data_IF_695156829152
#
_entry.id   IF_695156829152
#
_cell.length_a   1.000
_cell.length_b   1.000
_cell.length_c   1.000
_cell.angle_alpha   90.00
_cell.angle_beta   90.00
_cell.angle_gamma   90.00
#
_symmetry.space_group_name_H-M   'P 1'
#
loop_
_entity.id
_entity.type
_entity.pdbx_description
1 polymer ?
#
# COMPACT_ATOMS: atom_id res chain seq x y z
N UNK A 1 -1.93 18.03 -0.19
CA UNK A 1 -0.74 19.43 0.22
C UNK A 1 -1.47 20.36 1.15
N UNK A 2 -2.10 21.20 0.72
CA UNK A 2 -2.41 22.51 0.94
C UNK A 2 -4.14 22.18 2.36
N UNK A 3 -5.12 21.20 1.92
CA UNK A 3 -5.76 21.14 3.01
C UNK A 3 -5.37 19.98 4.19
N UNK A 4 -4.74 19.27 4.02
CA UNK A 4 -4.58 18.29 5.13
C UNK A 4 -3.14 18.36 5.23
N UNK A 5 -2.29 18.51 4.64
CA UNK A 5 -0.73 18.41 4.61
C UNK A 5 -0.62 20.38 5.80
N UNK A 6 -0.74 21.40 4.99
CA UNK A 6 -0.92 22.60 5.97
C UNK A 6 -1.66 22.81 7.15
N UNK A 7 -2.38 22.00 6.92
CA UNK A 7 -3.59 22.17 7.97
C UNK A 7 -3.32 21.74 9.08
N UNK A 8 -2.38 21.01 9.24
CA UNK A 8 -1.95 19.78 10.34
C UNK A 8 -3.15 18.64 10.91
N UNK A 9 -3.06 18.90 11.88
CA UNK A 9 -3.83 17.80 12.95
C UNK A 9 -5.30 18.33 13.03
N UNK A 10 -5.80 19.58 13.10
CA UNK A 10 -7.03 20.20 12.58
C UNK A 10 -7.66 20.19 11.33
N UNK A 11 -6.95 20.62 10.44
CA UNK A 11 -6.86 20.47 8.85
C UNK A 11 -7.55 18.83 8.73
N UNK A 12 -6.31 17.99 9.05
CA UNK A 12 -6.45 16.67 8.64
C UNK A 12 -8.27 16.20 9.24
N UNK A 13 -8.26 16.44 10.63
CA UNK A 13 -9.67 15.63 11.45
C UNK A 13 -11.07 16.48 10.57
N UNK A 14 -10.78 17.74 10.24
CA UNK A 14 -11.98 18.38 9.47
C UNK A 14 -11.69 17.60 8.38
N UNK A 15 -11.18 17.80 7.56
CA UNK A 15 -11.62 16.93 5.95
C UNK A 15 -11.43 15.23 6.26
N UNK A 16 -10.67 14.92 6.87
CA UNK A 16 -11.50 12.97 7.42
C UNK A 16 -12.75 13.46 8.07
N UNK A 17 -13.05 13.80 9.09
CA UNK A 17 -14.64 13.76 9.42
C UNK A 17 -15.50 13.99 7.94
N UNK A 18 -15.27 14.73 6.89
CA UNK A 18 -15.86 14.87 6.04
C UNK A 18 -16.13 14.00 5.36
N UNK A 19 -14.63 13.15 5.04
CA UNK A 19 -15.36 12.07 4.15
C UNK A 19 -15.87 11.03 4.41
N UNK A 20 -16.60 10.82 5.78
CA UNK A 20 -17.67 10.11 5.81
C UNK A 20 -18.68 10.85 5.43
N UNK A 21 -19.24 11.56 5.43
CA UNK A 21 -19.98 12.22 4.17
C UNK A 21 -20.19 12.15 2.67
N UNK A 22 -19.33 12.51 2.57
CA UNK A 22 -18.40 12.62 1.24
C UNK A 22 -17.33 12.26 0.57
N UNK A 23 -17.34 12.01 -0.98
CA UNK A 23 -16.06 11.73 -1.54
C UNK A 23 -15.12 12.51 -1.33
N UNK A 24 -14.20 11.91 -1.07
CA UNK A 24 -12.77 12.69 -0.77
C UNK A 24 -11.99 13.71 -2.24
N UNK A 25 -12.17 12.92 -2.76
CA UNK A 25 -12.00 13.86 -4.30
C UNK A 25 -12.49 14.76 -4.21
N UNK A 26 -14.23 15.41 -3.92
CA UNK A 26 -14.45 16.40 -4.02
C UNK A 26 -14.28 17.50 -2.96
N UNK A 27 -14.16 16.92 -2.13
CA UNK A 27 -13.53 17.28 -0.52
C UNK A 27 -12.25 18.42 -0.48
N UNK A 28 -11.37 17.30 -1.26
CA UNK A 28 -10.01 17.78 -1.23
C UNK A 28 -9.88 18.62 -2.59
N UNK A 29 -10.79 19.12 -3.40
CA UNK A 29 -10.78 19.46 -5.17
C UNK A 29 -11.21 20.54 -4.43
N UNK A 30 -12.45 21.01 -4.05
CA UNK A 30 -13.37 21.99 -3.65
C UNK A 30 -12.51 22.91 -2.49
N UNK A 31 -11.55 22.18 -1.68
CA UNK A 31 -10.52 23.42 -0.47
C UNK A 31 -9.67 23.37 -1.05
N UNK A 32 -9.21 22.64 -2.17
CA UNK A 32 -8.01 23.06 -2.28
C UNK A 32 -7.95 24.60 -3.37
N UNK A 33 -9.13 24.62 -3.86
CA UNK A 33 -9.33 25.57 -4.89
C UNK A 33 -9.88 26.96 -3.87
N UNK A 34 -10.55 26.84 -3.23
CA UNK A 34 -10.62 27.90 -1.93
C UNK A 34 -9.49 28.59 -1.05
N UNK A 35 -8.20 27.58 -0.74
CA UNK A 35 -7.53 27.71 -0.23
C UNK A 35 -6.07 28.40 -1.48
N UNK A 36 -6.31 28.10 -2.45
CA UNK A 36 -5.80 29.11 -3.66
C UNK A 36 -6.17 30.41 -3.50
N UNK A 37 -7.60 30.58 -3.54
CA UNK A 37 -7.96 31.88 -3.45
C UNK A 37 -8.01 33.03 -2.57
N UNK A 38 -7.59 32.32 -1.11
CA UNK A 38 -7.42 33.40 0.09
C UNK A 38 -6.38 33.30 0.63
N UNK A 39 -5.41 32.28 0.49
CA UNK A 39 -4.01 32.61 0.84
C UNK A 39 -3.08 32.72 -0.21
N UNK A 40 -2.15 33.44 0.44
CA UNK A 40 -1.05 34.02 -0.53
C UNK A 40 0.00 32.96 -0.78
N UNK A 41 -0.42 32.10 -2.09
CA UNK A 41 0.15 30.71 -2.84
C UNK A 41 0.76 31.66 -3.68
N UNK A 42 2.53 31.51 -3.73
CA UNK A 42 2.83 32.23 -5.11
C UNK A 42 2.81 31.27 -6.58
N UNK A 43 3.63 29.79 -5.85
CA UNK A 43 3.50 28.83 -6.96
C UNK A 43 3.70 27.70 -6.31
N UNK A 44 2.99 26.48 -7.17
CA UNK A 44 3.43 25.12 -6.42
C UNK A 44 5.01 24.70 -7.29
N UNK A 45 5.22 23.39 -6.63
CA UNK A 45 6.42 22.75 -7.77
C UNK A 45 5.96 20.98 -7.34
N UNK A 46 5.76 20.56 -8.41
CA UNK A 46 5.45 19.06 -8.01
C UNK A 46 6.12 18.23 -8.34
N UNK A 47 6.69 17.18 -7.72
CA UNK A 47 7.58 15.75 -8.09
C UNK A 47 6.74 14.67 -8.33
N UNK A 48 7.28 14.38 -9.56
CA UNK A 48 6.88 13.15 -10.21
C UNK A 48 8.13 12.19 -9.65
N UNK A 49 7.75 10.85 -9.25
CA UNK A 49 8.85 9.90 -8.80
C UNK A 49 8.46 8.45 -9.85
N UNK A 50 9.26 8.12 -10.36
CA UNK A 50 9.32 6.62 -11.38
C UNK A 50 9.11 5.37 -10.33
N UNK A 51 8.79 3.89 -10.29
CA UNK A 51 8.58 2.86 -9.78
C UNK A 51 10.10 2.68 -9.19
N UNK A 52 11.40 3.21 -9.80
CA UNK A 52 12.82 3.21 -8.95
C UNK A 52 12.79 3.95 -7.97
N UNK A 53 11.91 5.00 -7.67
CA UNK A 53 11.99 6.20 -6.65
C UNK A 53 12.80 7.21 -7.16
N UNK A 54 12.99 7.26 -8.50
CA UNK A 54 14.14 7.94 -8.94
C UNK A 54 13.03 9.37 -9.94
N UNK A 55 13.48 10.45 -9.42
CA UNK A 55 12.82 11.87 -10.34
C UNK A 55 12.60 11.29 -11.79
N UNK A 56 11.15 11.57 -11.84
CA UNK A 56 10.84 11.32 -13.55
C UNK A 56 10.50 12.82 -14.04
N UNK A 57 9.74 13.09 -13.53
CA UNK A 57 9.17 14.83 -13.49
C UNK A 57 9.06 15.73 -12.12
N UNK A 58 9.27 17.26 -13.02
CA UNK A 58 9.46 18.66 -12.28
C UNK A 58 8.70 19.37 -12.97
N UNK A 59 7.26 19.96 -12.45
CA UNK A 59 6.88 20.94 -13.14
C UNK A 59 6.72 22.06 -12.00
N UNK A 60 6.28 23.23 -11.81
CA UNK A 60 5.83 24.31 -11.53
C UNK A 60 4.79 25.14 -12.31
N UNK A 61 3.86 25.50 -11.49
CA UNK A 61 2.73 26.61 -11.83
C UNK A 61 2.44 27.53 -11.09
N UNK A 62 1.93 28.67 -11.63
CA UNK A 62 1.68 29.77 -10.81
C UNK A 62 0.00 29.11 -9.81
N UNK A 63 -0.35 30.10 -8.76
CA UNK A 63 -1.39 29.46 -7.67
C UNK A 63 -2.45 29.45 -8.69
N UNK A 64 -2.68 30.04 -10.09
CA UNK A 64 -3.92 30.11 -10.80
C UNK A 64 -3.61 28.86 -11.83
N UNK A 65 -2.79 27.89 -12.34
CA UNK A 65 -2.04 26.84 -12.82
C UNK A 65 -1.91 25.59 -12.04
N UNK A 66 -1.94 25.48 -11.12
CA UNK A 66 -1.67 24.36 -9.78
C UNK A 66 -2.86 23.35 -10.10
N UNK A 67 -3.89 23.59 -10.30
CA UNK A 67 -5.23 22.76 -10.93
C UNK A 67 -4.82 22.17 -11.84
N UNK A 68 -4.59 22.50 -13.26
CA UNK A 68 -3.99 22.48 -14.50
C UNK A 68 -3.00 21.48 -14.25
N UNK A 69 -1.91 21.99 -13.77
CA UNK A 69 -0.55 21.02 -13.62
C UNK A 69 -0.85 19.73 -12.89
N UNK A 70 -1.53 19.79 -11.55
CA UNK A 70 -2.10 18.54 -11.09
C UNK A 70 -2.48 17.52 -12.01
N UNK A 71 -3.66 18.16 -12.77
CA UNK A 71 -4.46 17.67 -13.20
C UNK A 71 -3.47 16.34 -14.46
N UNK A 72 -2.99 17.69 -15.14
CA UNK A 72 -2.15 16.88 -16.39
C UNK A 72 -1.26 15.90 -15.36
N UNK A 73 -0.52 16.19 -14.45
CA UNK A 73 0.93 15.12 -14.20
C UNK A 73 -0.34 14.23 -13.79
N UNK A 74 -1.27 14.10 -13.14
CA UNK A 74 -1.84 12.99 -12.62
C UNK A 74 -2.30 11.80 -14.05
N UNK A 75 -2.24 12.40 -14.76
CA UNK A 75 -2.49 11.43 -16.25
C UNK A 75 -1.21 10.83 -16.43
N UNK A 76 -0.18 11.67 -16.25
CA UNK A 76 1.45 11.04 -16.79
C UNK A 76 1.38 10.06 -15.29
N UNK A 77 1.33 9.99 -14.44
CA UNK A 77 1.98 8.84 -13.21
C UNK A 77 0.79 8.04 -13.32
N UNK A 78 -0.34 7.74 -13.78
CA UNK A 78 -1.44 6.62 -13.62
C UNK A 78 -0.85 5.72 -13.92
N UNK A 79 0.27 5.76 -15.45
CA UNK A 79 0.84 4.72 -16.00
C UNK A 79 2.23 4.44 -15.19
N UNK A 80 3.19 4.90 -14.97
CA UNK A 80 3.75 4.79 -13.98
C UNK A 80 3.58 4.29 -12.24
N UNK A 81 2.54 4.21 -12.21
CA UNK A 81 2.24 3.94 -10.59
C UNK A 81 2.74 2.31 -10.55
N UNK A 82 3.30 2.14 -9.25
CA UNK A 82 3.95 0.76 -8.92
C UNK A 82 2.48 -0.19 -8.69
N UNK A 83 2.76 -1.58 -9.48
CA UNK A 83 1.71 -2.31 -9.51
C UNK A 83 2.35 -3.85 -9.62
N UNK A 84 1.51 -4.47 -8.15
CA UNK A 84 1.52 -6.24 -8.57
C UNK A 84 1.74 -6.36 -10.30
N UNK A 85 2.04 -7.40 -11.02
CA UNK A 85 2.37 -8.08 -12.60
C UNK A 85 1.44 -8.92 -12.81
N UNK A 86 0.49 -9.11 -11.72
CA UNK A 86 -0.43 -10.15 -11.90
C UNK A 86 -1.46 -9.65 -10.91
N UNK A 87 -3.00 -10.32 -11.27
CA UNK A 87 -4.16 -10.03 -10.77
C UNK A 87 -4.57 -10.55 -9.96
N UNK A 88 -4.71 -12.12 -9.82
CA UNK A 88 -5.47 -12.86 -9.06
C UNK A 88 -4.67 -13.90 -8.14
N UNK A 89 -4.17 -13.14 -6.90
CA UNK A 89 -3.43 -13.63 -6.44
C UNK A 89 -4.47 -15.06 -5.01
N UNK A 90 -4.03 -15.55 -4.57
CA UNK A 90 -4.10 -16.75 -4.11
C UNK A 90 -3.68 -16.59 -2.41
N UNK A 91 -2.13 -15.82 -2.22
CA UNK A 91 -1.93 -15.15 -1.50
C UNK A 91 -0.73 -14.22 -1.37
N UNK A 92 -0.80 -13.28 -1.20
CA UNK A 92 0.54 -12.48 -1.20
C UNK A 92 1.23 -12.37 0.24
N UNK A 93 2.52 -12.07 -0.08
CA UNK A 93 3.81 -11.82 1.42
C UNK A 93 4.01 -10.94 1.37
N UNK A 94 4.27 -9.68 1.86
CA UNK A 94 4.65 -8.84 2.05
C UNK A 94 5.79 -8.83 3.36
N UNK A 95 6.95 -8.58 2.70
CA UNK A 95 8.10 -8.56 3.85
C UNK A 95 8.19 -7.56 5.03
N UNK A 96 7.79 -6.29 4.42
CA UNK A 96 7.57 -5.26 5.31
C UNK A 96 6.68 -4.67 4.91
N UNK A 97 5.68 -3.48 6.45
CA UNK A 97 5.37 -2.60 6.17
C UNK A 97 5.55 -0.99 6.80
N UNK A 98 4.94 -0.13 6.69
CA UNK A 98 5.59 0.87 7.54
C UNK A 98 5.16 2.32 6.87
N UNK A 99 5.01 3.45 7.60
CA UNK A 99 4.75 4.73 7.20
C UNK A 99 5.57 5.90 5.88
N UNK A 100 6.50 4.55 6.25
CA UNK A 100 7.51 5.54 5.30
C UNK A 100 7.63 4.72 3.80
N UNK A 101 6.86 3.42 3.78
CA UNK A 101 6.52 2.91 2.50
C UNK A 101 5.66 3.60 2.03
N UNK A 102 3.96 3.37 2.58
CA UNK A 102 3.02 4.24 2.37
C UNK A 102 2.64 4.97 3.45
N UNK A 103 1.29 5.98 2.83
CA UNK A 103 0.74 6.88 4.42
C UNK A 103 -0.04 5.87 5.29
N UNK A 104 -0.55 4.91 4.48
CA UNK A 104 -1.55 4.03 5.10
C UNK A 104 -0.86 2.47 5.60
N UNK A 105 1.09 2.49 5.46
CA UNK A 105 1.63 1.25 6.27
C UNK A 105 2.15 0.33 4.55
N UNK A 106 1.16 -0.02 3.60
CA UNK A 106 1.03 -0.29 2.50
C UNK A 106 0.48 0.58 1.71
N UNK A 107 0.25 0.23 0.45
CA UNK A 107 -0.44 0.97 -0.53
C UNK A 107 -1.58 0.21 -1.03
N UNK A 108 -2.81 0.63 -0.45
CA UNK A 108 -4.05 -0.31 -0.70
C UNK A 108 -4.22 -0.19 -1.98
N UNK A 109 -3.40 0.76 -2.88
CA UNK A 109 -4.27 0.27 -4.40
C UNK A 109 -3.23 -0.90 -5.05
N UNK A 110 -2.29 -0.66 -4.50
CA UNK A 110 -1.48 -1.86 -5.31
C UNK A 110 -1.72 -2.90 -4.76
N UNK A 111 -2.29 -3.42 -3.36
CA UNK A 111 -2.71 -4.39 -2.77
C UNK A 111 -4.36 -4.76 -3.31
N UNK A 112 -4.67 -3.98 -4.02
CA UNK A 112 -6.45 -4.19 -4.41
C UNK A 112 -7.38 -4.29 -3.07
N UNK A 113 -6.61 -3.69 -1.70
CA UNK A 113 -7.56 -3.50 -0.18
C UNK A 113 -7.19 -2.34 -0.05
N UNK A 114 -8.58 -1.71 0.06
CA UNK A 114 -8.54 -0.18 0.93
C UNK A 114 -9.50 -0.30 2.10
N UNK A 115 -10.11 -1.51 2.44
CA UNK A 115 -10.63 -2.10 3.43
C UNK A 115 -11.58 -0.79 4.56
N UNK A 116 -11.89 0.30 3.52
CA UNK A 116 -12.78 1.43 3.89
C UNK A 116 -14.31 1.56 3.22
N UNK A 117 -14.82 0.39 3.55
CA UNK A 117 -16.14 0.77 2.71
C UNK A 117 -17.14 1.74 2.95
N UNK A 118 -16.86 2.65 3.65
CA UNK A 118 -17.86 4.01 3.83
C UNK A 118 -17.11 4.99 2.89
N UNK A 119 -15.35 5.00 2.69
CA UNK A 119 -15.15 6.03 1.84
C UNK A 119 -14.54 5.91 0.73
N UNK A 120 -14.32 4.56 0.07
CA UNK A 120 -13.92 3.95 -1.07
C UNK A 120 -14.67 2.95 -1.17
N UNK A 121 -15.28 2.37 -2.73
CA UNK A 121 -14.47 0.86 -3.50
C UNK A 121 -13.69 0.75 -3.66
N UNK A 122 -13.61 -0.68 -3.35
CA UNK A 122 -12.63 -1.96 -3.35
C UNK A 122 -12.08 -1.50 -5.06
N UNK A 123 -10.91 -1.81 -5.31
CA UNK A 123 -10.41 -2.08 -6.84
C UNK A 123 -10.89 -3.12 -6.84
N UNK A 124 -10.96 -3.64 -8.67
CA UNK A 124 -11.54 -4.21 -9.08
C UNK A 124 -10.51 -5.54 -9.58
N UNK A 125 -8.88 -4.91 -9.44
CA UNK A 125 -8.23 -5.43 -9.36
C UNK A 125 -6.57 -4.47 -9.05
N UNK A 126 -5.59 -5.64 -8.31
CA UNK A 126 -5.29 -6.87 -8.01
C UNK A 126 -6.27 -7.70 -7.06
N UNK A 127 -6.99 -8.67 -7.03
CA UNK A 127 -7.47 -9.86 -6.31
C UNK A 127 -7.14 -10.72 -5.26
N UNK A 128 -6.58 -10.14 -4.41
CA UNK A 128 -5.71 -11.12 -3.52
C UNK A 128 -7.09 -11.80 -2.31
N UNK A 129 -6.69 -12.67 -2.02
CA UNK A 129 -7.60 -14.05 -1.21
C UNK A 129 -7.48 -13.22 0.19
N UNK A 130 -5.26 -13.26 1.02
CA UNK A 130 -5.16 -13.43 1.90
C UNK A 130 -3.69 -12.63 1.27
N UNK A 131 -3.40 -11.98 2.31
CA UNK A 131 -2.29 -11.05 2.75
C UNK A 131 -1.57 -11.16 4.19
N UNK A 132 -0.41 -11.23 3.62
CA UNK A 132 0.46 -11.68 5.32
C UNK A 132 1.60 -10.61 5.32
N UNK A 133 1.40 -9.82 6.51
CA UNK A 133 2.80 -8.75 6.45
C UNK A 133 3.69 -9.48 7.27
N UNK A 134 4.89 -9.55 7.51
CA UNK A 134 6.21 -10.17 7.90
C UNK A 134 6.59 -9.40 9.13
N UNK A 135 6.73 -8.35 8.97
CA UNK A 135 7.31 -7.14 9.58
C UNK A 135 7.16 -5.56 9.44
N UNK A 136 7.27 -4.84 10.15
CA UNK A 136 7.25 -3.61 10.35
C UNK A 136 8.65 -2.74 10.28
N UNK A 137 8.30 -1.53 9.81
CA UNK A 137 9.84 -0.67 9.58
C UNK A 137 10.18 -0.22 10.95
N UNK A 138 11.87 0.07 10.94
CA UNK A 138 12.27 1.17 12.35
C UNK A 138 11.67 1.92 11.63
N UNK A 139 11.99 2.46 10.87
CA UNK A 139 11.40 3.92 10.29
C UNK A 139 9.86 4.58 10.65
N UNK A 140 9.10 3.70 11.00
CA UNK A 140 7.76 3.44 11.02
C UNK A 140 7.25 4.49 12.34
N UNK A 141 8.33 4.15 13.32
CA UNK A 141 8.46 4.18 14.73
C UNK A 141 7.56 3.60 15.49
N UNK A 142 7.69 2.28 15.00
CA UNK A 142 6.25 1.41 15.71
C UNK A 142 4.80 1.89 15.03
N UNK A 143 4.80 3.15 13.83
CA UNK A 143 3.05 2.83 13.73
C UNK A 143 2.68 1.83 12.73
N UNK A 144 2.15 1.33 12.99
CA UNK A 144 1.59 0.05 12.43
C UNK A 144 0.07 0.48 11.25
N UNK A 145 0.04 1.84 11.32
CA UNK A 145 -1.60 1.96 10.34
C UNK A 145 -1.58 1.37 9.45
N UNK A 146 -2.54 1.03 8.57
CA UNK A 146 -3.08 -0.41 7.82
C UNK A 146 -2.62 -1.47 8.60
N UNK A 147 -2.33 -1.85 9.71
CA UNK A 147 -2.21 -3.46 9.77
C UNK A 147 -3.09 -4.54 9.56
N UNK A 148 -4.49 -3.61 9.93
CA UNK A 148 -5.73 -4.32 9.68
C UNK A 148 -6.30 -4.49 8.00
N UNK A 149 -5.53 -4.79 7.23
CA UNK A 149 -5.92 -4.54 5.54
C UNK A 149 -5.34 -6.11 5.31
N UNK A 150 -4.03 -6.20 6.35
CA UNK A 150 -4.08 -8.01 6.52
C UNK A 150 -4.68 -9.18 7.16
N UNK A 151 -4.48 -10.34 6.10
CA UNK A 151 -5.38 -11.25 7.13
C UNK A 151 -4.19 -12.35 8.07
N UNK A 152 -2.96 -12.29 8.19
CA UNK A 152 -2.18 -12.66 8.87
C UNK A 152 -1.07 -11.58 9.04
N UNK A 153 -0.72 -11.79 10.21
CA UNK A 153 0.73 -10.85 10.73
C UNK A 153 1.41 -12.02 11.53
N UNK A 154 2.99 -11.80 12.04
CA UNK A 154 4.07 -12.28 12.88
C UNK A 154 3.43 -11.85 14.20
N UNK A 155 4.23 -12.84 15.11
CA UNK A 155 4.37 -12.30 16.31
C UNK A 155 5.24 -10.74 16.54
N UNK A 156 6.86 -10.78 15.62
CA UNK A 156 7.05 -9.55 15.88
C UNK A 156 7.06 -8.56 14.94
N UNK A 157 6.42 -8.43 14.19
CA UNK A 157 5.35 -7.44 14.23
C UNK A 157 4.53 -6.37 14.64
N UNK A 158 3.80 -7.32 15.69
CA UNK A 158 2.72 -7.13 16.66
C UNK A 158 3.55 -6.72 17.35
N UNK A 159 5.35 -7.12 17.82
CA UNK A 159 5.78 -6.52 19.01
C UNK A 159 6.20 -5.22 19.02
N UNK A 160 6.58 -5.00 17.99
CA UNK A 160 6.69 -3.35 17.27
C UNK A 160 5.82 -2.47 17.45
N UNK A 161 4.63 -2.69 17.49
CA UNK A 161 3.40 -1.93 17.55
C UNK A 161 3.44 -0.91 18.56
N UNK A 162 4.01 0.35 18.21
CA UNK A 162 3.60 1.75 19.08
C UNK A 162 2.06 1.93 18.58
N UNK A 163 1.46 1.53 19.50
CA UNK A 163 -0.34 1.90 19.81
C UNK A 163 -0.81 2.88 19.51
N UNK A 164 -0.41 3.81 20.61
CA UNK A 164 -0.39 5.48 20.76
C UNK A 164 -0.34 6.44 19.75
N UNK A 165 1.06 6.18 18.64
CA UNK A 165 1.32 6.19 17.42
C UNK A 165 0.21 6.00 16.29
N UNK A 166 -0.31 4.49 16.69
CA UNK A 166 -0.88 3.88 15.71
C UNK A 166 -1.93 4.66 15.62
N UNK A 167 -2.85 4.39 17.06
CA UNK A 167 -4.49 4.86 17.14
C UNK A 167 -4.72 6.68 16.87
N UNK A 168 -3.29 7.32 17.04
CA UNK A 168 -3.87 8.59 16.81
C UNK A 168 -3.92 9.03 15.77
N UNK A 169 -2.77 8.27 14.78
CA UNK A 169 -3.22 8.77 13.09
C UNK A 169 -4.72 7.64 12.82
N UNK A 170 -5.18 6.61 13.47
CA UNK A 170 -6.54 6.11 12.78
C UNK A 170 -7.81 7.17 13.15
N UNK A 171 -7.74 7.24 14.56
CA UNK A 171 -8.50 8.80 15.21
C UNK A 171 -8.65 9.62 14.20
N UNK A 172 -7.17 10.08 13.79
CA UNK A 172 -7.47 11.45 12.77
C UNK A 172 -8.07 11.13 11.71
N UNK A 173 -7.41 10.01 10.72
CA UNK A 173 -7.67 9.26 9.41
C UNK A 173 -9.19 9.44 9.42
N UNK A 174 -9.89 8.50 10.20
CA UNK A 174 -11.12 8.10 10.72
C UNK A 174 -10.64 6.38 10.42
N UNK A 175 -9.61 5.43 10.37
CA UNK A 175 -9.56 4.72 9.77
C UNK A 175 -9.29 3.54 10.84
N UNK A 176 -10.65 2.96 11.36
CA UNK A 176 -9.92 2.57 12.62
C UNK A 176 -10.28 1.14 12.52
N UNK A 177 -11.01 0.94 11.31
CA UNK A 177 -11.14 -0.79 10.95
C UNK A 177 -9.39 -1.18 10.36
N UNK A 178 -8.59 -0.07 10.24
CA UNK A 178 -7.78 -0.57 9.51
C UNK A 178 -6.11 -0.73 10.49
N UNK A 179 -6.72 -0.39 12.00
CA UNK A 179 -5.91 -0.70 13.16
C UNK A 179 -6.73 -2.04 13.86
N UNK A 180 -7.33 -2.86 13.72
CA UNK A 180 -7.13 -4.25 13.91
C UNK A 180 -6.06 -5.21 13.62
N UNK A 181 -5.67 -6.07 14.97
CA UNK A 181 -4.58 -6.54 14.95
C UNK A 181 -5.14 -8.03 13.92
N UNK A 182 -4.76 -8.12 12.63
CA UNK A 182 -4.88 -9.30 12.20
C UNK A 182 -4.72 -10.68 13.22
N UNK A 183 -4.98 -11.99 12.35
CA UNK A 183 -4.58 -13.31 12.99
C UNK A 183 -3.04 -13.59 13.12
N UNK A 184 -2.50 -13.31 14.34
CA UNK A 184 -1.08 -13.00 14.56
C UNK A 184 -0.39 -14.55 14.65
N UNK A 185 0.59 -14.85 13.87
CA UNK A 185 1.45 -16.27 14.09
C UNK A 185 2.40 -16.18 14.57
N UNK A 186 3.09 -17.08 15.19
CA UNK A 186 4.27 -17.27 15.91
C UNK A 186 5.59 -16.70 14.65
N UNK A 187 5.76 -16.95 12.99
CA UNK A 187 6.40 -16.49 12.42
C UNK A 187 5.74 -16.85 10.74
N UNK A 188 6.81 -16.41 10.36
CA UNK A 188 6.08 -16.37 8.38
C UNK A 188 6.03 -18.07 7.72
N UNK A 189 6.71 -18.57 8.28
CA UNK A 189 6.16 -20.49 7.65
C UNK A 189 4.74 -20.32 8.81
N UNK A 190 4.37 -20.18 9.97
CA UNK A 190 2.94 -20.77 10.08
C UNK A 190 2.16 -19.54 9.65
N UNK A 191 2.27 -18.67 8.98
CA UNK A 191 1.19 -18.01 8.29
C UNK A 191 1.38 -18.29 6.71
N UNK A 192 2.41 -18.55 6.22
CA UNK A 192 2.23 -19.20 5.23
C UNK A 192 1.19 -20.84 5.19
N UNK A 193 1.81 -21.47 5.96
CA UNK A 193 0.93 -22.72 6.12
C UNK A 193 -0.50 -22.64 6.75
N UNK A 194 -0.84 -21.47 7.11
CA UNK A 194 -2.29 -21.31 7.22
C UNK A 194 -3.13 -20.84 6.01
N UNK A 195 -2.43 -19.69 5.24
CA UNK A 195 -2.86 -19.30 4.56
C UNK A 195 -3.24 -19.89 3.02
N UNK A 196 -2.27 -20.76 2.87
CA UNK A 196 -2.50 -21.66 1.96
C UNK A 196 -3.54 -22.92 2.30
N UNK A 197 -3.77 -22.93 3.63
CA UNK A 197 -5.12 -23.79 3.99
C UNK A 197 -6.57 -22.80 4.13
N UNK A 198 -6.21 -21.29 3.88
CA UNK A 198 -7.30 -20.56 3.85
C UNK A 198 -7.88 -20.17 2.72
N UNK A 199 -7.18 -20.29 1.41
CA UNK A 199 -7.84 -19.90 0.00
C UNK A 199 -8.68 -20.63 -0.65
N UNK A 200 -8.87 -22.03 0.01
CA UNK A 200 -10.14 -23.01 -0.92
C UNK A 200 -8.74 -24.38 -1.11
N UNK A 201 -9.83 -24.92 -1.55
CA UNK A 201 -9.45 -26.76 -2.15
C UNK A 201 -8.68 -26.65 -3.82
N UNK A 202 -7.45 -25.55 -3.05
CA UNK A 202 -6.15 -25.06 -4.24
C UNK A 202 -5.14 -26.69 -4.04
N UNK A 203 -4.68 -27.16 -5.38
CA UNK A 203 -3.90 -27.94 -5.38
C UNK A 203 -2.15 -27.29 -4.90
N UNK A 204 -1.26 -27.86 -3.98
CA UNK A 204 -0.28 -26.82 -3.83
C UNK A 204 0.42 -26.63 -5.18
N UNK A 205 0.85 -27.20 -5.95
CA UNK A 205 1.05 -26.61 -7.35
C UNK A 205 0.78 -26.15 -8.09
N UNK A 206 -0.85 -25.21 -7.53
CA UNK A 206 -1.47 -24.80 -8.88
C UNK A 206 -1.53 -23.00 -7.73
N UNK A 207 -1.29 -23.43 -6.59
CA UNK A 207 -1.12 -22.27 -5.97
C UNK A 207 -0.98 -20.96 -6.10
N UNK A 208 -1.33 -20.17 -6.29
CA UNK A 208 -1.10 -18.24 -6.44
C UNK A 208 -0.44 -17.58 -6.13
N UNK A 209 0.93 -17.55 -5.53
CA UNK A 209 1.46 -17.33 -4.56
C UNK A 209 1.98 -15.91 -4.96
N UNK A 210 2.48 -14.81 -4.68
CA UNK A 210 3.44 -13.58 -4.57
C UNK A 210 4.26 -13.05 -3.32
N UNK A 211 5.54 -12.68 -3.55
CA UNK A 211 6.06 -12.67 -2.24
C UNK A 211 6.45 -11.07 -2.91
N UNK A 212 6.64 -9.73 -2.22
CA UNK A 212 7.02 -8.96 -2.16
C UNK A 212 8.17 -8.13 -1.49
N UNK A 213 9.05 -7.28 -1.43
CA UNK A 213 9.76 -6.70 0.06
C UNK A 213 8.48 -5.63 0.23
N UNK A 214 7.85 -4.71 -0.13
CA UNK A 214 6.98 -3.87 0.13
C UNK A 214 6.26 -3.23 -0.80
N UNK A 215 4.98 -2.38 -1.03
CA UNK A 215 4.68 -1.85 -2.33
C UNK A 215 5.21 -0.84 -2.91
N UNK A 216 6.63 0.01 -1.72
CA UNK A 216 7.00 0.76 -2.78
C UNK A 216 8.37 0.51 -3.62
N UNK A 217 8.58 -1.05 -3.25
CA UNK A 217 9.65 -1.31 -4.05
C UNK A 217 9.22 -3.16 -4.76
N UNK A 218 8.53 -2.59 -5.59
CA UNK A 218 7.65 -3.49 -6.69
C UNK A 218 8.77 -4.03 -8.16
N UNK A 219 10.10 -3.77 -8.13
CA UNK A 219 10.43 -3.98 -9.41
C UNK A 219 11.00 -5.54 -9.39
N UNK A 220 11.18 -6.15 -8.41
CA UNK A 220 11.13 -6.95 -8.31
C UNK A 220 10.20 -7.77 -7.56
N UNK A 221 9.76 -9.16 -7.90
CA UNK A 221 8.23 -10.11 -7.39
C UNK A 221 9.01 -11.29 -7.12
N UNK A 222 8.72 -12.55 -6.10
CA UNK A 222 8.83 -13.80 -6.51
C UNK A 222 7.23 -14.02 -6.13
N UNK A 223 7.42 -14.98 -7.46
CA UNK A 223 6.14 -15.86 -7.87
C UNK A 223 6.24 -17.34 -7.89
N UNK A 224 4.85 -18.11 -7.45
CA UNK A 224 4.75 -19.42 -7.61
C UNK A 224 4.77 -19.56 -9.09
N UNK A 225 5.45 -21.10 -9.46
CA UNK A 225 4.96 -22.05 -10.59
C UNK A 225 4.10 -21.88 -11.26
N UNK A 226 2.89 -21.74 -10.59
CA UNK A 226 1.58 -21.62 -10.87
C UNK A 226 0.98 -20.44 -11.94
N UNK A 227 2.47 -19.52 -12.13
CA UNK A 227 1.97 -18.11 -12.95
C UNK A 227 2.80 -18.62 -14.31
N UNK A 228 3.70 -19.38 -14.50
CA UNK A 228 4.16 -20.20 -15.83
C UNK A 228 3.71 -19.82 -17.08
N UNK A 229 2.43 -19.89 -17.38
CA UNK A 229 1.41 -19.70 -18.40
C UNK A 229 0.91 -17.95 -18.46
N UNK A 230 1.11 -17.55 -17.72
CA UNK A 230 0.60 -15.93 -17.46
C UNK A 230 2.02 -15.23 -18.15
N UNK A 231 3.03 -15.63 -17.48
CA UNK A 231 4.31 -15.23 -17.80
C UNK A 231 4.90 -15.20 -19.15
N UNK A 232 4.76 -16.55 -19.98
CA UNK A 232 4.86 -16.59 -21.19
C UNK A 232 4.52 -15.40 -22.21
N UNK A 233 3.00 -15.13 -21.89
CA UNK A 233 2.56 -14.05 -22.41
C UNK A 233 2.82 -12.54 -22.41
N UNK A 234 4.00 -12.16 -21.40
CA UNK A 234 3.98 -11.01 -20.98
C UNK A 234 5.61 -10.67 -21.62
N UNK A 235 5.53 -9.41 -21.83
CA UNK A 235 6.94 -9.18 -23.24
C UNK A 235 7.33 -8.15 -21.81
N UNK A 236 6.80 -7.49 -21.04
CA UNK A 236 7.06 -6.28 -19.43
C UNK A 236 7.94 -7.03 -18.76
N UNK A 237 8.22 -8.33 -18.46
CA UNK A 237 8.42 -9.00 -17.15
C UNK A 237 10.19 -9.86 -17.59
N UNK A 238 10.54 -9.76 -16.82
CA UNK A 238 11.61 -10.33 -17.12
C UNK A 238 11.99 -11.31 -15.56
N UNK A 239 12.26 -12.80 -16.06
CA UNK A 239 12.68 -13.57 -15.00
C UNK A 239 13.88 -13.94 -14.84
N UNK A 240 14.87 -13.02 -13.67
CA UNK A 240 15.99 -12.75 -13.56
C UNK A 240 16.80 -14.13 -12.35
N UNK A 241 15.29 -15.21 -11.65
CA UNK A 241 16.06 -16.42 -11.43
C UNK A 241 15.13 -17.46 -11.59
N UNK A 242 15.50 -18.47 -12.45
CA UNK A 242 14.32 -19.64 -12.78
C UNK A 242 13.43 -20.12 -12.26
N UNK A 243 14.27 -20.26 -10.83
CA UNK A 243 13.83 -21.22 -9.55
C UNK A 243 14.60 -21.01 -8.16
N UNK A 244 13.53 -20.87 -7.39
CA UNK A 244 14.24 -20.87 -6.00
C UNK A 244 13.13 -21.59 -5.24
N UNK A 245 13.62 -22.44 -4.14
CA UNK A 245 12.52 -22.72 -2.99
C UNK A 245 12.42 -21.85 -1.69
N UNK A 246 11.58 -21.53 -1.24
CA UNK A 246 11.30 -20.60 -0.45
C UNK A 246 12.17 -21.48 0.83
N UNK A 247 13.30 -20.69 1.46
CA UNK A 247 14.32 -20.60 2.52
C UNK A 247 14.01 -19.93 3.90
N UNK A 248 13.46 -21.06 4.60
CA UNK A 248 12.99 -20.29 6.45
C UNK A 248 14.25 -20.42 6.94
N UNK A 249 14.78 -19.51 8.10
CA UNK A 249 15.37 -19.56 8.62
C UNK A 249 15.48 -20.59 10.21
N UNK A 250 15.82 -21.19 10.92
CA UNK A 250 15.84 -21.76 12.20
C UNK A 250 14.30 -21.09 12.96
N UNK A 251 14.08 -19.74 12.78
CA UNK A 251 12.93 -19.42 13.98
C UNK A 251 12.00 -19.09 12.40
N UNK A 252 12.01 -19.78 11.68
CA UNK A 252 10.56 -19.86 10.67
C UNK A 252 10.44 -18.94 10.59
N UNK A 253 11.10 -17.13 9.54
CA UNK A 253 11.13 -16.34 8.75
C UNK A 253 11.64 -16.46 7.43
N UNK A 254 11.33 -16.15 6.48
CA UNK A 254 12.21 -16.01 5.21
C UNK A 254 13.64 -15.38 5.40
N UNK A 255 14.28 -15.76 4.41
CA UNK A 255 15.21 -14.94 4.34
C UNK A 255 15.14 -13.75 4.03
N UNK A 256 15.52 -12.75 3.98
CA UNK A 256 15.44 -11.39 3.16
C UNK A 256 15.04 -11.45 1.41
N UNK A 257 14.47 -10.06 1.64
CA UNK A 257 14.11 -10.43 0.07
C UNK A 257 15.34 -10.44 -0.90
#
# INVERSE_FOLDING_TARGET
>A
MMAIGLGNQVGAEHYHRLSLVRDQYTIINSAGKELLKRCNVLFGVALVENQKQELAEIKMGLADEIEAVESNLLRIVRDEMPRLPLDEIDFLIIDEMGKDISGTGIDTKVVGRIYMPLLAKEPETPRVKRIIICDLTESSEGNAIGVGIADFVTERLVEKVNKEATYINAITGGDLERVRIPLTLKNVRKAVEVAARSVGLIHPEALRLMRIKNTKHLVEVDISKAYKQELSLRRDLEIIVEEKPFVFDSEGNLEPF
#
